data_IF_663265650209
#
_entry.id   IF_663265650209
#
_cell.length_a   1.000
_cell.length_b   1.000
_cell.length_c   1.000
_cell.angle_alpha   90.00
_cell.angle_beta   90.00
_cell.angle_gamma   90.00
#
_symmetry.space_group_name_H-M   'P 1'
#
loop_
_entity.id
_entity.type
_entity.pdbx_description
1 polymer ?
#
# COMPACT_ATOMS: atom_id res chain seq x y z
N UNK A 1 18.81 7.01 -2.87
CA UNK A 1 17.41 6.77 -2.30
C UNK A 1 15.82 7.19 -2.34
N UNK A 2 15.41 7.03 -3.42
CA UNK A 2 14.08 8.17 -3.45
C UNK A 2 13.86 8.19 -1.92
N UNK A 3 12.80 9.08 -1.98
CA UNK A 3 12.33 9.87 -0.79
C UNK A 3 10.57 9.93 -0.59
N UNK A 4 10.27 8.99 -1.42
CA UNK A 4 8.57 8.98 -2.09
C UNK A 4 8.08 7.78 -1.14
N UNK A 5 6.98 8.31 -0.43
CA UNK A 5 6.38 7.72 0.63
C UNK A 5 6.00 6.60 -0.30
N UNK A 6 6.36 5.41 0.39
CA UNK A 6 5.79 4.02 -0.02
C UNK A 6 4.96 3.07 0.34
N UNK A 7 4.05 2.38 0.37
CA UNK A 7 3.18 1.40 0.50
C UNK A 7 3.52 0.06 -0.07
N UNK A 8 3.03 -0.70 1.00
CA UNK A 8 3.03 -2.93 0.56
C UNK A 8 1.80 -2.78 0.66
N UNK A 9 0.77 -3.93 -0.20
CA UNK A 9 -0.46 -4.46 0.11
C UNK A 9 0.51 -6.33 0.11
N UNK A 10 0.21 -6.78 0.93
CA UNK A 10 1.19 -8.28 1.34
C UNK A 10 -0.24 -9.32 0.57
N UNK A 11 0.04 -9.95 -0.28
CA UNK A 11 -0.78 -11.00 -0.46
C UNK A 11 0.15 -12.35 -0.30
N UNK A 12 -0.80 -13.31 0.23
CA UNK A 12 -0.22 -14.48 0.85
C UNK A 12 0.29 -15.60 -0.41
N UNK A 13 -0.15 -15.40 -1.53
CA UNK A 13 -0.36 -16.09 -3.09
C UNK A 13 0.48 -15.08 -4.21
N UNK A 14 1.23 -14.24 -3.91
CA UNK A 14 1.91 -12.95 -4.72
C UNK A 14 2.69 -14.19 -5.17
N UNK A 15 4.02 -14.10 -6.41
CA UNK A 15 4.53 -15.04 -7.27
C UNK A 15 5.99 -14.71 -6.48
N UNK A 16 6.62 -13.69 -5.60
CA UNK A 16 7.06 -13.54 -5.07
C UNK A 16 7.04 -12.86 -3.49
N UNK A 17 6.91 -13.60 -2.16
CA UNK A 17 7.06 -12.65 -1.21
C UNK A 17 8.28 -12.42 -0.27
N UNK A 18 8.80 -11.26 -0.42
CA UNK A 18 10.15 -11.53 -0.23
C UNK A 18 9.80 -10.95 1.54
N UNK A 19 10.71 -11.46 2.36
CA UNK A 19 11.04 -11.50 3.69
C UNK A 19 10.95 -10.46 4.11
N UNK A 20 10.19 -10.51 5.26
CA UNK A 20 9.69 -8.89 6.34
C UNK A 20 11.11 -8.20 6.26
N UNK A 21 12.36 -9.04 6.63
CA UNK A 21 13.47 -8.35 6.75
C UNK A 21 14.50 -7.13 5.53
N UNK A 22 13.34 -8.00 4.53
CA UNK A 22 13.82 -6.65 3.50
C UNK A 22 13.29 -5.92 3.06
N UNK A 23 11.94 -4.99 3.89
CA UNK A 23 11.08 -3.76 3.84
C UNK A 23 12.01 -2.83 4.89
N UNK A 24 13.46 -2.61 4.44
CA UNK A 24 13.98 -1.55 5.20
C UNK A 24 14.41 -0.45 4.62
N UNK A 25 13.55 0.07 3.53
CA UNK A 25 13.57 1.69 3.21
C UNK A 25 12.43 2.60 4.50
N UNK A 26 13.44 3.35 4.55
CA UNK A 26 12.38 4.32 5.32
C UNK A 26 11.59 5.20 5.51
N UNK A 27 11.56 5.28 3.80
CA UNK A 27 10.00 5.80 3.38
C UNK A 27 8.90 4.88 3.31
N UNK A 28 8.85 3.62 3.62
CA UNK A 28 7.63 2.58 3.81
C UNK A 28 6.87 3.67 5.01
N UNK A 29 6.09 3.75 5.02
CA UNK A 29 5.32 4.54 5.28
C UNK A 29 3.23 3.88 5.79
N UNK A 30 3.88 2.47 4.97
CA UNK A 30 2.58 2.15 5.08
C UNK A 30 2.91 0.06 4.38
N UNK A 31 2.01 -0.39 5.67
CA UNK A 31 2.46 -1.99 5.68
C UNK A 31 0.90 -2.84 5.85
N UNK A 32 0.45 -3.41 4.95
CA UNK A 32 -0.72 -4.21 5.29
C UNK A 32 -0.75 -5.77 4.34
N UNK A 33 -0.89 -6.94 5.84
CA UNK A 33 -1.09 -7.87 5.55
C UNK A 33 -2.07 -9.20 5.06
N UNK A 34 -2.65 -9.62 4.26
CA UNK A 34 -3.66 -10.40 3.62
C UNK A 34 -3.72 -11.47 4.53
N UNK A 35 -4.82 -11.86 4.82
CA UNK A 35 -4.78 -13.45 4.74
C UNK A 35 -5.38 -14.30 3.62
N UNK A 36 -5.68 -13.63 2.57
CA UNK A 36 -6.16 -14.25 1.09
C UNK A 36 -5.45 -13.14 0.10
N UNK A 37 -5.41 -13.49 -1.21
CA UNK A 37 -5.53 -13.28 -2.48
C UNK A 37 -3.86 -13.38 -3.42
N UNK A 38 -3.88 -13.37 -4.14
CA UNK A 38 -2.56 -13.17 -4.73
C UNK A 38 -2.08 -12.33 -5.72
N UNK A 39 -1.54 -12.60 -6.75
CA UNK A 39 -0.86 -12.12 -7.77
C UNK A 39 -1.52 -10.87 -8.46
N UNK A 40 -3.23 -11.62 -8.58
CA UNK A 40 -3.99 -10.42 -9.69
C UNK A 40 -4.80 -9.76 -8.19
N UNK A 41 -4.04 -9.30 -7.35
CA UNK A 41 -4.57 -9.19 -6.31
C UNK A 41 -5.73 -7.83 -6.26
N UNK A 42 -5.80 -7.05 -7.43
CA UNK A 42 -7.08 -6.46 -7.72
C UNK A 42 -8.32 -6.92 -8.36
N UNK A 43 -8.14 -8.14 -8.84
CA UNK A 43 -9.06 -9.18 -9.41
C UNK A 43 -9.73 -10.13 -8.48
N UNK A 44 -8.56 -10.49 -7.53
CA UNK A 44 -8.57 -11.43 -6.62
C UNK A 44 -9.94 -10.88 -5.60
N UNK A 45 -9.31 -9.72 -4.95
CA UNK A 45 -9.42 -8.97 -3.70
C UNK A 45 -9.47 -7.80 -3.75
N UNK A 46 -10.49 -7.39 -5.01
CA UNK A 46 -10.65 -5.50 -5.11
C UNK A 46 -10.96 -5.02 -3.79
N UNK A 47 -11.89 -5.25 -2.57
CA UNK A 47 -12.02 -4.89 -1.99
C UNK A 47 -11.05 -4.62 -0.92
N UNK A 48 -9.97 -5.48 -0.60
CA UNK A 48 -9.39 -5.44 0.18
C UNK A 48 -7.70 -4.28 -0.33
N UNK A 49 -7.73 -4.59 -1.54
CA UNK A 49 -6.64 -3.59 -2.59
C UNK A 49 -7.29 -1.86 -2.53
N UNK A 50 -7.92 -1.68 -2.77
CA UNK A 50 -8.66 -0.62 -2.77
C UNK A 50 -9.07 -0.13 -1.19
N UNK A 51 -9.55 -1.17 -0.31
CA UNK A 51 -9.07 -0.56 1.01
C UNK A 51 -7.72 -0.47 1.20
N UNK A 52 -6.55 -0.77 0.86
CA UNK A 52 -5.21 -0.28 1.27
C UNK A 52 -5.40 1.12 1.00
N UNK A 53 -5.49 1.32 -0.28
CA UNK A 53 -5.35 2.35 -1.52
C UNK A 53 -5.87 3.65 -0.84
N UNK A 54 -7.05 3.42 -0.14
CA UNK A 54 -8.08 4.40 1.18
C UNK A 54 -7.27 4.86 2.21
N UNK A 55 -6.67 3.30 2.75
CA UNK A 55 -6.41 3.61 4.34
C UNK A 55 -4.79 5.02 3.99
N UNK A 56 -4.01 4.25 2.89
CA UNK A 56 -2.63 4.92 2.48
C UNK A 56 -3.16 6.12 2.79
N UNK A 57 -4.14 6.41 1.24
CA UNK A 57 -3.96 7.88 0.57
C UNK A 57 -5.37 8.82 1.24
N UNK A 58 -6.27 8.03 1.74
CA UNK A 58 -7.38 9.20 2.47
C UNK A 58 -7.01 9.94 3.91
N UNK A 59 -8.08 10.95 3.86
CA UNK A 59 -7.70 11.95 5.33
C UNK A 59 -7.21 11.07 6.41
N UNK A 60 -6.18 12.05 7.12
CA UNK A 60 -5.85 10.95 8.08
C UNK A 60 -4.66 9.59 7.63
N UNK A 61 -4.52 9.41 6.43
CA UNK A 61 -3.58 7.85 5.52
C UNK A 61 -2.59 8.67 5.95
N UNK A 62 -1.03 7.56 5.74
CA UNK A 62 0.12 8.34 5.68
C UNK A 62 0.80 8.93 4.52
N UNK A 63 0.00 8.74 3.62
CA UNK A 63 0.20 9.23 2.52
C UNK A 63 -0.80 10.55 1.83
N UNK A 64 -1.61 10.83 2.67
CA UNK A 64 -2.49 12.36 2.28
C UNK A 64 -1.79 13.27 1.71
N UNK A 65 -2.47 14.20 1.32
CA UNK A 65 -2.33 15.16 0.79
C UNK A 65 -0.46 15.58 -0.30
N UNK A 66 0.03 14.66 -0.28
CA UNK A 66 1.06 13.84 -1.05
C UNK A 66 1.65 14.49 -2.29
N UNK A 67 0.33 14.84 -3.13
CA UNK A 67 0.10 15.73 -4.23
C UNK A 67 -0.12 17.68 -3.64
N UNK A 68 1.06 18.09 -3.96
CA UNK A 68 0.54 19.74 -3.25
C UNK A 68 -0.70 19.76 -4.09
N UNK A 69 -1.88 20.45 -2.97
CA UNK A 69 -2.99 21.86 -3.81
C UNK A 69 -3.84 20.20 -3.98
N UNK A 70 -4.03 19.01 -4.15
CA UNK A 70 -4.74 18.20 -4.71
C UNK A 70 -4.87 16.96 -3.81
N UNK A 71 -6.00 17.20 -2.65
CA UNK A 71 -5.99 16.45 -1.94
C UNK A 71 -6.89 15.54 -2.32
N UNK A 72 -7.99 15.26 -3.06
CA UNK A 72 -9.11 14.90 -3.77
C UNK A 72 -10.63 14.68 -3.12
N UNK A 73 -10.14 15.87 -1.71
CA UNK A 73 -11.67 16.11 -0.73
C UNK A 73 -12.20 17.64 -0.40
N UNK A 74 -11.84 18.26 -1.84
CA UNK A 74 -12.40 19.67 -2.23
C UNK A 74 -12.67 19.61 -3.70
#
# INVERSE_FOLDING_TARGET
MPTIPTGYSIFPKEIIINPKSWHTDKNIVFISNKERGGHFAAHEQPDKLAGDLRNMFGKGGPAYGVVPGKDGYE
#
